data_IF_305899725169
#
_entry.id   IF_305899725169
#
_cell.length_a   1.000
_cell.length_b   1.000
_cell.length_c   1.000
_cell.angle_alpha   90.00
_cell.angle_beta   90.00
_cell.angle_gamma   90.00
#
_symmetry.space_group_name_H-M   'P 1'
#
loop_
_entity.id
_entity.type
_entity.pdbx_description
1 polymer ?
#
# COMPACT_ATOMS: atom_id res chain seq x y z
N UNK A 1 39.89 -87.79 -27.08
CA UNK A 1 40.30 -87.26 -27.93
C UNK A 1 39.51 -85.83 -28.07
N UNK A 2 40.81 -84.46 -28.40
CA UNK A 2 40.76 -83.64 -28.68
C UNK A 2 40.04 -82.46 -27.94
N UNK A 3 40.16 -81.48 -27.59
CA UNK A 3 41.64 -80.53 -27.21
C UNK A 3 41.09 -79.49 -25.92
N UNK A 4 42.18 -78.78 -25.37
CA UNK A 4 42.19 -77.77 -24.52
C UNK A 4 41.45 -76.72 -25.74
N UNK A 5 41.26 -75.42 -24.54
CA UNK A 5 41.10 -74.13 -24.60
C UNK A 5 40.84 -73.06 -23.81
N UNK A 6 42.02 -72.54 -23.30
CA UNK A 6 41.91 -71.85 -22.02
C UNK A 6 41.82 -70.45 -22.93
N UNK A 7 40.96 -69.68 -22.56
CA UNK A 7 40.59 -68.44 -23.21
C UNK A 7 40.88 -67.08 -21.44
N UNK A 8 41.35 -66.32 -21.95
CA UNK A 8 41.85 -65.37 -20.82
C UNK A 8 40.77 -63.94 -21.05
N UNK A 9 40.56 -63.31 -19.83
CA UNK A 9 40.13 -62.18 -19.73
C UNK A 9 39.59 -60.96 -20.71
N UNK A 10 38.85 -59.86 -20.82
CA UNK A 10 38.78 -58.69 -20.18
C UNK A 10 37.64 -58.29 -19.79
N UNK A 11 38.13 -57.84 -18.52
CA UNK A 11 36.87 -56.66 -17.50
C UNK A 11 37.06 -55.71 -18.26
N UNK A 12 35.90 -55.30 -18.90
CA UNK A 12 35.97 -53.39 -19.47
C UNK A 12 34.86 -52.90 -18.19
N UNK A 13 36.16 -51.92 -17.44
CA UNK A 13 35.33 -51.48 -16.44
C UNK A 13 34.76 -50.07 -17.25
N UNK A 14 33.31 -49.65 -17.17
CA UNK A 14 33.21 -48.41 -17.88
C UNK A 14 32.47 -47.82 -16.58
N UNK A 15 33.67 -46.48 -16.81
CA UNK A 15 33.50 -45.59 -16.07
C UNK A 15 31.98 -44.74 -16.50
N UNK A 16 31.30 -44.41 -15.70
CA UNK A 16 30.16 -43.48 -15.48
C UNK A 16 30.45 -42.06 -15.62
N UNK A 17 30.77 -41.47 -15.92
CA UNK A 17 30.81 -39.83 -15.83
C UNK A 17 29.40 -39.14 -15.60
N UNK A 18 29.28 -39.15 -14.63
CA UNK A 18 28.06 -38.10 -13.70
C UNK A 18 28.47 -37.10 -14.15
N UNK A 19 27.63 -36.42 -14.99
CA UNK A 19 27.46 -34.73 -15.62
C UNK A 19 26.50 -34.16 -14.40
N UNK A 20 27.05 -33.34 -13.36
CA UNK A 20 26.11 -32.92 -12.57
C UNK A 20 25.88 -31.45 -13.51
N UNK A 21 24.54 -31.52 -13.98
CA UNK A 21 23.99 -30.68 -14.37
C UNK A 21 23.70 -29.55 -13.44
N UNK A 22 23.70 -27.83 -13.83
CA UNK A 22 23.61 -27.07 -12.58
C UNK A 22 22.01 -26.73 -12.66
N UNK A 23 21.65 -27.24 -11.12
CA UNK A 23 20.45 -27.03 -10.81
C UNK A 23 20.26 -25.07 -11.02
N UNK A 24 19.06 -24.62 -12.15
CA UNK A 24 18.71 -23.85 -12.07
C UNK A 24 17.96 -23.53 -10.79
N UNK A 25 18.40 -22.76 -10.06
CA UNK A 25 17.65 -21.64 -8.98
C UNK A 25 16.99 -20.92 -9.40
N UNK A 26 15.37 -21.41 -10.05
CA UNK A 26 14.60 -20.82 -10.29
C UNK A 26 14.47 -19.30 -8.88
N UNK A 27 14.89 -18.42 -8.26
CA UNK A 27 14.53 -17.64 -7.86
C UNK A 27 12.97 -17.33 -8.45
N UNK A 28 12.02 -17.39 -6.70
CA UNK A 28 10.54 -16.93 -7.49
C UNK A 28 10.59 -15.66 -7.81
N UNK A 29 10.00 -14.99 -8.57
CA UNK A 29 9.54 -14.04 -9.37
C UNK A 29 9.15 -13.71 -8.34
N UNK A 30 9.21 -12.54 -7.53
CA UNK A 30 8.68 -11.69 -6.59
C UNK A 30 7.19 -11.29 -7.13
N UNK A 31 6.05 -11.54 -6.58
CA UNK A 31 4.98 -10.99 -7.20
C UNK A 31 5.18 -9.55 -7.81
N UNK A 32 4.65 -9.50 -8.98
CA UNK A 32 5.44 -8.36 -9.45
C UNK A 32 4.59 -7.28 -9.72
N UNK A 33 4.89 -5.91 -8.99
CA UNK A 33 4.18 -4.48 -8.24
C UNK A 33 3.13 -3.94 -9.20
N UNK A 34 1.76 -4.00 -8.63
CA UNK A 34 0.81 -3.78 -9.34
C UNK A 34 0.76 -2.28 -9.74
N UNK A 35 1.15 -1.92 -11.11
CA UNK A 35 1.42 -0.54 -12.16
C UNK A 35 -0.12 0.73 -11.51
N UNK A 36 0.47 1.28 -11.12
CA UNK A 36 -0.47 2.70 -11.10
C UNK A 36 0.20 4.59 -11.86
N UNK A 37 -0.51 4.81 -11.80
CA UNK A 37 -0.37 6.24 -12.39
C UNK A 37 -0.78 7.56 -11.15
N UNK A 38 -0.06 8.64 -11.73
CA UNK A 38 -0.83 9.76 -10.77
C UNK A 38 -2.01 9.79 -11.10
N UNK A 39 -2.67 9.24 -11.66
CA UNK A 39 -4.38 9.88 -11.80
C UNK A 39 -4.89 8.80 -10.82
N UNK A 40 -4.65 7.96 -10.66
CA UNK A 40 -4.76 7.10 -10.13
C UNK A 40 -4.98 6.38 -8.47
N UNK A 41 -3.56 7.14 -8.21
CA UNK A 41 -3.25 7.67 -6.97
C UNK A 41 -4.08 9.04 -6.11
N UNK A 42 -4.49 9.76 -7.22
CA UNK A 42 -4.61 11.00 -7.16
C UNK A 42 -6.24 10.57 -6.61
N UNK A 43 -7.15 9.65 -7.51
CA UNK A 43 -8.41 9.51 -7.46
C UNK A 43 -9.03 9.02 -5.96
N UNK A 44 -7.33 8.55 -5.34
CA UNK A 44 -8.02 7.72 -3.62
C UNK A 44 -8.39 8.69 -2.87
N UNK A 45 -7.76 10.13 -3.04
CA UNK A 45 -8.34 10.88 -2.16
C UNK A 45 -9.68 11.72 -2.56
N UNK A 46 -10.08 11.83 -3.78
CA UNK A 46 -11.44 11.69 -4.31
C UNK A 46 -12.75 10.60 -4.13
N UNK A 47 -12.58 9.46 -3.88
CA UNK A 47 -13.29 8.14 -2.94
C UNK A 47 -13.32 8.53 -1.58
N UNK A 48 -11.62 8.54 -0.87
CA UNK A 48 -12.01 9.23 0.59
C UNK A 48 -12.74 10.60 0.86
N UNK A 49 -13.18 11.69 -0.32
CA UNK A 49 -13.59 12.95 -0.25
C UNK A 49 -15.14 12.42 0.14
N UNK A 50 -15.83 11.27 -0.86
CA UNK A 50 -16.62 11.13 -1.25
C UNK A 50 -17.57 10.57 -0.03
N UNK A 51 -16.49 9.37 0.46
CA UNK A 51 -17.20 8.94 1.82
C UNK A 51 -17.31 9.62 3.19
N UNK A 52 -16.59 10.89 2.88
CA UNK A 52 -17.00 12.16 3.71
C UNK A 52 -18.48 12.45 3.77
N UNK A 53 -19.07 12.98 2.17
CA UNK A 53 -19.75 13.43 1.88
C UNK A 53 -21.50 12.46 2.60
N UNK A 54 -20.77 11.44 2.37
CA UNK A 54 -21.95 10.66 3.33
C UNK A 54 -22.36 10.44 4.48
N UNK A 55 -21.62 10.69 5.21
CA UNK A 55 -21.71 11.01 7.02
C UNK A 55 -21.52 9.87 7.77
N UNK A 56 -21.17 8.78 7.13
CA UNK A 56 -21.22 7.69 7.47
C UNK A 56 -19.62 7.25 8.09
N UNK A 57 -19.26 7.25 8.82
CA UNK A 57 -17.93 6.94 9.64
C UNK A 57 -17.04 5.42 8.77
N UNK A 58 -18.00 4.67 9.06
CA UNK A 58 -17.80 2.90 8.57
C UNK A 58 -17.12 3.18 6.69
N UNK A 59 -18.24 4.23 6.03
CA UNK A 59 -17.69 4.39 5.05
C UNK A 59 -16.26 5.02 4.58
N UNK A 60 -15.98 5.79 5.58
CA UNK A 60 -14.96 6.15 5.44
C UNK A 60 -13.67 5.65 6.17
N UNK A 61 -13.78 4.56 7.03
CA UNK A 61 -12.85 3.98 7.53
C UNK A 61 -12.24 2.64 7.01
N UNK A 62 -13.24 2.20 6.02
CA UNK A 62 -13.16 1.18 4.89
C UNK A 62 -11.90 1.96 3.64
N UNK A 63 -11.45 2.78 3.99
CA UNK A 63 -10.31 3.63 3.19
C UNK A 63 -9.66 3.12 3.28
N UNK A 64 -8.76 3.02 4.67
CA UNK A 64 -7.74 2.44 5.82
C UNK A 64 -7.52 1.22 5.93
N UNK A 65 -6.30 0.83 5.69
CA UNK A 65 -5.40 -0.30 6.14
C UNK A 65 -6.10 -0.84 7.60
N UNK A 66 -6.05 -2.13 7.90
CA UNK A 66 -6.38 -2.85 8.78
C UNK A 66 -5.36 -2.20 9.91
N UNK A 67 -3.99 -1.94 9.69
CA UNK A 67 -3.01 -1.52 10.50
C UNK A 67 -2.82 -0.10 9.89
N UNK A 68 -3.47 0.85 9.66
CA UNK A 68 -3.83 2.52 9.37
C UNK A 68 -3.43 3.03 10.58
N UNK A 69 -2.62 3.78 10.05
CA UNK A 69 -2.55 5.31 11.07
C UNK A 69 -2.63 6.78 11.03
N UNK A 70 -3.72 7.37 11.52
CA UNK A 70 -4.28 8.84 11.51
C UNK A 70 -3.84 9.47 12.42
N UNK A 71 -2.87 10.63 11.84
CA UNK A 71 -2.14 11.14 12.67
C UNK A 71 -3.36 12.62 12.41
N UNK A 72 -4.68 13.21 13.15
CA UNK A 72 -5.83 13.70 12.54
C UNK A 72 -5.30 15.33 13.11
N UNK A 73 -5.78 16.37 12.35
CA UNK A 73 -5.47 17.94 12.53
C UNK A 73 -6.11 18.62 13.45
N UNK A 74 -7.14 18.18 14.26
CA UNK A 74 -8.02 18.29 15.51
C UNK A 74 -7.91 17.37 16.39
N UNK A 75 -7.13 16.62 16.98
CA UNK A 75 -6.90 15.29 18.42
C UNK A 75 -5.63 15.13 18.09
N UNK A 76 -5.07 15.48 19.78
CA UNK A 76 -3.77 15.18 19.98
C UNK A 76 -3.59 13.13 20.39
N UNK A 77 -4.30 12.89 20.04
CA UNK A 77 -4.41 11.29 19.90
C UNK A 77 -4.25 10.82 18.21
N UNK A 78 -3.07 10.15 18.51
CA UNK A 78 -3.09 8.64 17.20
C UNK A 78 -4.28 7.95 16.97
N UNK A 79 -4.33 7.85 15.90
CA UNK A 79 -5.38 6.65 16.13
C UNK A 79 -4.58 5.23 14.96
N UNK A 80 -4.72 4.30 15.66
CA UNK A 80 -3.54 2.95 15.17
C UNK A 80 -4.29 1.52 14.91
N UNK A 81 -5.80 2.14 14.77
CA UNK A 81 -6.12 0.92 14.75
C UNK A 81 -7.60 1.56 14.47
N UNK A 82 -8.88 0.44 13.07
CA UNK A 82 -10.06 0.91 12.57
C UNK A 82 -11.08 1.95 13.75
N UNK A 83 -10.58 1.05 14.46
CA UNK A 83 -11.74 1.56 15.75
C UNK A 83 -12.02 2.63 16.57
N UNK A 84 -10.21 2.99 16.48
CA UNK A 84 -9.97 4.98 17.00
C UNK A 84 -10.19 5.45 15.17
N UNK A 85 -9.89 4.92 14.42
CA UNK A 85 -10.13 5.68 13.65
C UNK A 85 -11.44 6.56 13.28
N UNK A 86 -12.40 5.40 13.53
CA UNK A 86 -13.68 5.23 13.02
C UNK A 86 -14.29 6.21 14.17
N UNK A 87 -13.95 6.34 15.05
CA UNK A 87 -14.36 7.18 16.29
C UNK A 87 -13.60 8.50 16.16
N UNK A 88 -12.85 8.56 15.60
CA UNK A 88 -12.58 10.24 15.16
C UNK A 88 -13.54 10.73 13.88
N UNK A 89 -14.01 9.78 13.20
CA UNK A 89 -14.56 10.12 12.06
C UNK A 89 -16.15 10.70 12.39
N UNK A 90 -16.55 9.53 13.41
CA UNK A 90 -17.89 10.15 14.05
C UNK A 90 -18.02 11.76 14.47
N UNK A 91 -17.23 11.94 15.05
CA UNK A 91 -17.22 13.31 15.69
C UNK A 91 -16.74 14.32 14.05
N UNK A 92 -16.23 14.36 13.31
CA UNK A 92 -15.36 15.10 12.66
C UNK A 92 -16.35 15.24 11.25
N UNK A 93 -17.48 14.24 11.00
CA UNK A 93 -18.31 14.03 9.78
C UNK A 93 -19.61 15.36 10.48
N UNK A 94 -19.77 15.31 11.67
CA UNK A 94 -21.27 16.00 12.33
C UNK A 94 -21.11 17.76 11.72
N UNK A 95 -20.23 17.72 11.09
CA UNK A 95 -19.84 19.50 10.33
C UNK A 95 -19.80 19.60 8.80
N UNK A 96 -19.97 18.22 8.36
CA UNK A 96 -20.20 17.79 7.02
C UNK A 96 -18.23 18.77 5.95
N UNK A 97 -17.97 18.00 6.83
CA UNK A 97 -16.52 18.11 5.83
C UNK A 97 -16.49 18.07 4.69
N UNK A 98 -15.83 18.77 3.52
CA UNK A 98 -15.25 18.72 2.37
C UNK A 98 -13.98 19.11 1.94
N UNK A 99 -13.36 18.28 1.20
CA UNK A 99 -12.49 18.33 1.21
C UNK A 99 -11.85 18.93 -0.13
N UNK A 100 -10.74 20.18 -0.59
CA UNK A 100 -10.26 20.52 -2.10
C UNK A 100 -9.19 20.19 -1.93
N UNK A 101 -8.19 19.69 -2.85
CA UNK A 101 -6.66 19.74 -2.87
C UNK A 101 -6.38 21.14 -3.40
N UNK A 102 -5.60 21.56 -2.67
CA UNK A 102 -4.71 22.98 -3.06
C UNK A 102 -3.37 22.74 -4.15
N UNK A 103 -2.42 21.56 -3.48
CA UNK A 103 -1.02 21.46 -4.04
C UNK A 103 -0.88 19.95 -3.62
N UNK A 104 0.00 19.18 -4.34
CA UNK A 104 -0.41 17.83 -4.69
C UNK A 104 1.30 17.77 -5.28
N UNK A 105 2.24 16.59 -4.75
CA UNK A 105 3.30 15.95 -5.38
C UNK A 105 2.85 14.22 -5.06
N UNK A 106 2.90 13.42 -5.76
CA UNK A 106 2.70 12.02 -5.71
C UNK A 106 4.13 11.40 -5.92
N UNK A 107 4.02 10.33 -5.73
CA UNK A 107 5.33 9.45 -5.69
C UNK A 107 4.94 7.68 -5.95
N UNK A 108 5.42 7.38 -6.42
CA UNK A 108 4.90 6.07 -6.67
C UNK A 108 5.79 4.84 -7.00
N UNK A 109 5.55 3.88 -5.70
CA UNK A 109 6.59 2.77 -5.65
C UNK A 109 5.97 1.21 -5.84
N UNK A 110 6.56 0.24 -5.37
CA UNK A 110 6.52 -0.82 -5.44
C UNK A 110 5.11 -1.06 -4.44
N UNK A 111 3.77 -1.32 -4.74
CA UNK A 111 2.97 -1.57 -4.39
C UNK A 111 2.62 -0.53 -3.31
N UNK A 112 3.19 0.66 -3.03
CA UNK A 112 2.90 1.55 -1.86
C UNK A 112 3.11 2.93 -3.02
N UNK A 113 2.13 4.63 -2.45
CA UNK A 113 2.07 5.14 -3.12
C UNK A 113 2.23 6.50 -1.83
N UNK A 114 2.59 7.76 -2.65
CA UNK A 114 2.39 8.64 -1.42
C UNK A 114 1.65 9.72 -1.88
N UNK A 115 0.76 10.51 -1.55
CA UNK A 115 0.00 11.97 -2.18
C UNK A 115 0.19 12.62 -1.00
N UNK A 116 1.00 13.90 -1.40
CA UNK A 116 1.37 14.96 -0.15
C UNK A 116 0.73 15.91 -0.89
N UNK A 117 0.68 17.37 0.01
CA UNK A 117 0.50 18.70 -0.33
C UNK A 117 -0.22 18.88 0.83
N UNK A 118 -1.06 19.83 -0.24
CA UNK A 118 -2.00 21.23 0.93
C UNK A 118 -3.30 20.88 0.57
N UNK A 119 -4.58 21.17 1.41
CA UNK A 119 -5.76 21.26 1.31
C UNK A 119 -7.03 22.20 2.03
N UNK A 120 -7.90 22.14 1.66
CA UNK A 120 -8.95 22.78 2.25
C UNK A 120 -9.93 22.57 2.57
N UNK A 121 -10.37 22.47 3.82
CA UNK A 121 -11.88 21.99 4.35
C UNK A 121 -12.72 22.85 4.47
N UNK A 122 -13.78 22.49 3.46
CA UNK A 122 -14.74 23.53 3.93
C UNK A 122 -15.87 22.65 5.00
N UNK A 123 -16.43 23.92 5.88
CA UNK A 123 -17.70 22.83 6.76
C UNK A 123 -18.76 23.53 6.52
N UNK A 124 -20.16 23.08 7.17
CA UNK A 124 -21.48 23.28 6.75
C UNK A 124 -21.39 24.61 7.63
N UNK A 125 -21.15 24.99 8.76
CA UNK A 125 -20.94 26.34 9.07
C UNK A 125 -20.32 27.64 8.88
N UNK A 126 -19.57 27.19 7.49
CA UNK A 126 -19.43 27.85 6.71
C UNK A 126 -17.63 28.46 6.96
N UNK A 127 -17.25 27.62 8.06
CA UNK A 127 -15.96 28.15 8.15
C UNK A 127 -14.82 27.01 7.09
N UNK A 128 -13.62 27.73 7.02
CA UNK A 128 -12.44 27.34 5.89
C UNK A 128 -11.82 26.49 6.86
N UNK A 129 -10.65 25.46 6.21
CA UNK A 129 -9.50 25.23 7.46
C UNK A 129 -8.39 24.58 6.54
N UNK A 130 -7.50 25.41 5.98
CA UNK A 130 -6.19 25.04 5.32
C UNK A 130 -5.33 24.63 6.28
N UNK A 131 -4.78 23.65 5.37
CA UNK A 131 -3.82 22.17 6.41
C UNK A 131 -2.75 21.64 5.11
N UNK A 132 -1.75 21.12 5.91
CA UNK A 132 -0.81 20.03 5.23
C UNK A 132 -1.73 18.73 5.10
N UNK A 133 -1.23 17.93 4.28
CA UNK A 133 -1.75 15.98 4.15
C UNK A 133 -0.56 15.78 3.40
N UNK A 134 -0.30 14.10 4.03
CA UNK A 134 0.17 13.13 3.94
C UNK A 134 -0.95 11.60 3.57
N UNK A 135 -0.95 11.61 2.70
CA UNK A 135 -1.62 9.98 2.30
C UNK A 135 -0.09 9.13 1.81
N UNK A 136 -0.08 7.89 2.61
CA UNK A 136 0.45 7.08 2.28
C UNK A 136 -0.26 5.76 1.94
N UNK A 137 -0.45 5.25 0.80
CA UNK A 137 -1.35 4.40 -0.06
C UNK A 137 -0.36 3.15 -0.13
N UNK A 138 -1.20 1.61 0.32
CA UNK A 138 -0.16 0.30 0.32
C UNK A 138 -1.69 -0.18 -0.54
N UNK A 139 -1.11 -1.19 -1.66
CA UNK A 139 -1.69 -2.09 -2.44
C UNK A 139 -2.01 -3.62 -1.37
N UNK A 140 -2.79 -3.83 -1.09
CA UNK A 140 -3.18 -4.35 -0.27
C UNK A 140 -4.37 -5.58 -0.59
N UNK A 141 -4.66 -6.60 -0.75
CA UNK A 141 -5.50 -7.71 -1.25
C UNK A 141 -6.30 -7.18 -2.43
N UNK A 142 -6.02 -6.64 -3.60
CA UNK A 142 -6.26 -5.98 -4.47
C UNK A 142 -6.94 -4.83 -4.41
N UNK A 143 -6.60 -3.92 -3.90
CA UNK A 143 -7.34 -2.18 -3.54
C UNK A 143 -6.21 -1.62 -2.68
N UNK A 144 -6.19 -0.28 -3.43
CA UNK A 144 -5.58 0.55 -2.50
C UNK A 144 -5.94 1.44 -1.45
N UNK A 145 -5.29 0.96 -0.20
CA UNK A 145 -5.86 1.38 1.39
C UNK A 145 -4.65 2.53 1.69
N UNK A 146 -5.59 3.23 2.74
CA UNK A 146 -4.49 4.52 3.68
C UNK A 146 -3.77 3.83 4.64
N UNK A 147 -2.90 2.97 4.36
CA UNK A 147 -1.48 3.19 5.55
C UNK A 147 -1.59 4.16 6.20
N UNK A 148 -0.89 5.09 6.01
CA UNK A 148 -0.90 6.72 6.63
C UNK A 148 -1.53 7.57 6.57
N UNK A 149 -2.37 8.46 7.22
CA UNK A 149 -2.72 9.49 6.71
C UNK A 149 -2.27 10.48 8.09
N UNK A 150 -1.37 11.64 7.51
CA UNK A 150 -1.39 12.88 8.34
C UNK A 150 -2.15 13.62 7.82
N UNK A 151 -2.37 14.45 8.41
CA UNK A 151 -3.04 15.84 8.52
C UNK A 151 -3.05 16.90 9.62
N UNK A 152 -2.12 18.14 9.29
CA UNK A 152 -1.84 19.09 10.33
C UNK A 152 -2.37 20.47 9.79
N UNK A 153 -2.32 21.55 10.75
CA UNK A 153 -2.68 22.84 10.16
C UNK A 153 -1.77 23.59 9.42
N UNK A 154 -2.01 24.46 9.22
CA UNK A 154 -0.93 25.49 8.91
C UNK A 154 -0.27 25.93 10.16
N UNK A 155 1.60 26.38 9.76
CA UNK A 155 1.98 26.12 11.07
C UNK A 155 2.30 28.21 11.37
N UNK A 156 1.99 28.64 10.32
CA UNK A 156 1.81 30.10 10.78
C UNK A 156 0.35 30.58 11.10
N UNK A 157 0.57 31.66 11.75
CA UNK A 157 -0.71 32.62 12.04
C UNK A 157 -0.49 33.76 11.21
N UNK A 158 -1.61 33.68 10.60
CA UNK A 158 -1.92 35.18 10.16
C UNK A 158 -1.82 36.29 11.10
#
# INVERSE_FOLDING_TARGET
MKHAGIASLMAAAATALLVSSPASAQTPAGSACVPATDQQIAALFDRWNDSLRTGDPDKVTANYATDGVLLPTVSNKPRTDPGAIRDYFVKFLKNHPQGSIDSRVIKIGCNVAQDVGTYTFKFSDGKTVHARYTYVYEWQNGKWLIAHHHSSAMPERD
#
